data_IF_558919954197
#
_entry.id   IF_558919954197
#
_cell.length_a   1.000
_cell.length_b   1.000
_cell.length_c   1.000
_cell.angle_alpha   90.00
_cell.angle_beta   90.00
_cell.angle_gamma   90.00
#
_symmetry.space_group_name_H-M   'P 1'
#
loop_
_entity.id
_entity.type
_entity.pdbx_description
1 polymer ?
#
# COMPACT_ATOMS: atom_id res chain seq x y z
N UNK A 1 -8.98 33.00 -10.18
CA UNK A 1 -7.77 32.18 -10.26
C UNK A 1 -7.76 31.02 -10.18
N UNK A 2 -6.87 29.59 -10.71
CA UNK A 2 -6.07 28.99 -10.00
C UNK A 2 -5.86 28.44 -9.15
N UNK A 3 -5.85 27.54 -8.45
CA UNK A 3 -6.61 27.11 -6.45
C UNK A 3 -4.92 25.93 -7.03
N UNK A 4 -4.05 25.87 -6.44
CA UNK A 4 -2.89 24.88 -6.90
C UNK A 4 -2.53 24.45 -5.36
N UNK A 5 -2.62 22.79 -5.89
CA UNK A 5 -2.08 21.97 -4.31
C UNK A 5 -1.11 21.00 -4.85
N UNK A 6 -0.38 21.01 -3.84
CA UNK A 6 0.58 19.73 -4.32
C UNK A 6 -0.01 18.51 -3.46
N UNK A 7 0.12 17.36 -4.49
CA UNK A 7 -0.45 16.15 -4.52
C UNK A 7 0.57 15.11 -3.73
N UNK A 8 0.60 15.17 -2.32
CA UNK A 8 2.14 14.48 -1.95
C UNK A 8 1.63 12.79 -2.26
N UNK A 9 3.17 11.77 -2.51
CA UNK A 9 2.68 10.43 -2.39
C UNK A 9 2.67 9.85 -1.38
N UNK A 10 2.75 8.50 -1.19
CA UNK A 10 2.31 7.78 -0.02
C UNK A 10 3.62 6.34 -0.11
N UNK A 11 4.00 6.09 0.79
CA UNK A 11 4.36 4.56 0.63
C UNK A 11 3.75 3.51 1.83
N UNK A 12 4.09 2.01 1.62
CA UNK A 12 3.23 1.39 2.65
C UNK A 12 4.64 1.15 3.58
N UNK A 13 4.33 0.93 4.69
CA UNK A 13 5.54 0.92 5.94
C UNK A 13 5.12 -0.65 6.41
N UNK A 14 4.22 -1.13 6.17
CA UNK A 14 3.67 -2.71 5.89
C UNK A 14 2.37 -2.97 5.36
N UNK A 15 1.98 -3.93 4.33
CA UNK A 15 1.19 -4.23 4.23
C UNK A 15 1.08 -5.75 4.03
N UNK A 16 -0.28 -6.24 4.55
CA UNK A 16 -0.66 -7.64 4.89
C UNK A 16 -1.93 -7.83 4.27
N UNK A 17 -1.89 -9.27 3.51
CA UNK A 17 -2.69 -9.50 2.71
C UNK A 17 -4.20 -10.95 3.28
N UNK A 18 -5.28 -10.15 3.27
CA UNK A 18 -6.13 -11.43 4.14
C UNK A 18 -6.64 -11.87 3.36
N UNK A 19 -8.22 -12.84 3.66
CA UNK A 19 -8.89 -13.56 2.96
C UNK A 19 -9.23 -12.61 1.75
N UNK A 20 -9.82 -13.26 0.63
CA UNK A 20 -10.87 -12.61 -0.31
C UNK A 20 -12.08 -12.76 -0.05
N UNK A 21 -12.72 -11.29 0.16
CA UNK A 21 -13.56 -10.97 0.02
C UNK A 21 -15.01 -11.10 -0.88
N UNK A 22 -16.61 -10.82 -0.24
CA UNK A 22 -17.23 -11.21 -1.39
C UNK A 22 -17.57 -10.47 -2.32
N UNK A 23 -16.90 -9.50 -1.85
CA UNK A 23 -17.15 -8.42 -3.43
C UNK A 23 -15.62 -8.44 -4.34
N UNK A 24 -14.81 -9.54 -3.93
CA UNK A 24 -13.65 -9.88 -5.15
C UNK A 24 -12.37 -9.32 -4.52
N UNK A 25 -12.29 -8.55 -3.66
CA UNK A 25 -11.35 -7.53 -3.33
C UNK A 25 -10.84 -8.87 -1.72
N UNK A 26 -9.84 -8.19 -1.56
CA UNK A 26 -8.88 -8.91 -0.37
C UNK A 26 -9.55 -8.02 0.70
N UNK A 27 -8.84 -8.75 2.06
CA UNK A 27 -9.07 -7.71 2.78
C UNK A 27 -7.61 -7.34 2.81
N UNK A 28 -7.72 -6.20 3.55
CA UNK A 28 -6.07 -5.50 3.60
C UNK A 28 -5.77 -5.15 4.93
N UNK A 29 -4.77 -5.18 5.70
CA UNK A 29 -4.10 -4.10 6.41
C UNK A 29 -2.93 -3.48 6.72
N UNK A 30 -2.49 -2.00 6.26
CA UNK A 30 -1.27 -1.59 5.68
C UNK A 30 -1.65 -0.41 6.64
N UNK A 31 0.05 0.08 6.61
CA UNK A 31 0.59 1.29 7.35
C UNK A 31 0.74 1.96 6.29
N UNK A 32 0.17 3.00 5.40
CA UNK A 32 0.40 4.54 5.10
C UNK A 32 0.99 5.51 5.64
N UNK A 33 2.30 5.85 4.81
CA UNK A 33 3.33 7.10 5.42
C UNK A 33 3.03 8.10 4.35
N UNK A 34 2.54 9.33 4.28
CA UNK A 34 2.91 10.37 3.29
C UNK A 34 4.40 10.62 3.16
N UNK A 35 4.79 11.09 1.98
CA UNK A 35 6.39 11.63 1.90
C UNK A 35 6.34 13.10 0.78
N UNK A 36 7.17 13.32 0.84
CA UNK A 36 7.06 14.96 -0.10
C UNK A 36 7.55 15.25 -1.20
N UNK A 37 7.67 13.61 -1.80
CA UNK A 37 7.38 13.48 -3.18
C UNK A 37 5.94 13.96 -3.74
N UNK A 38 5.64 14.52 -4.90
CA UNK A 38 4.27 15.08 -5.44
C UNK A 38 4.08 15.77 -5.97
N UNK A 39 2.80 15.53 -7.10
CA UNK A 39 2.48 16.52 -8.39
C UNK A 39 2.11 17.62 -7.82
N UNK A 40 1.56 18.35 -8.86
CA UNK A 40 1.02 19.67 -8.89
C UNK A 40 -0.51 19.50 -8.98
N UNK A 41 -1.45 20.22 -8.41
CA UNK A 41 -2.89 20.04 -9.01
C UNK A 41 -3.33 21.46 -9.21
N UNK A 42 -3.57 21.80 -10.03
CA UNK A 42 -4.34 23.55 -10.52
C UNK A 42 -6.03 22.97 -11.11
N UNK A 43 -6.94 23.94 -10.32
CA UNK A 43 -8.06 23.78 -10.50
C UNK A 43 -8.67 25.28 -10.33
N UNK A 44 -9.20 24.96 -11.21
CA UNK A 44 -9.99 26.47 -12.23
C UNK A 44 -11.45 26.18 -12.31
N UNK A 45 -12.14 27.04 -11.57
CA UNK A 45 -13.45 27.06 -11.97
C UNK A 45 -14.18 28.34 -12.59
N UNK A 46 -14.82 28.24 -13.76
CA UNK A 46 -15.46 29.12 -14.53
C UNK A 46 -16.68 28.90 -15.22
N UNK A 47 -16.77 29.76 -16.44
CA UNK A 47 -18.02 29.90 -16.44
C UNK A 47 -18.53 28.76 -17.78
N UNK A 48 -19.71 28.12 -17.76
CA UNK A 48 -20.06 27.10 -18.38
C UNK A 48 -20.08 25.63 -17.77
N UNK A 49 -20.14 24.57 -18.41
CA UNK A 49 -20.21 23.04 -17.87
C UNK A 49 -19.51 22.41 -18.33
N UNK A 50 -19.26 21.27 -17.13
CA UNK A 50 -18.43 20.25 -17.27
C UNK A 50 -17.17 20.16 -16.94
N UNK A 51 -16.20 19.13 -17.18
CA UNK A 51 -14.99 18.51 -16.62
C UNK A 51 -14.20 18.51 -17.47
N UNK A 52 -13.09 19.08 -17.37
CA UNK A 52 -12.14 18.96 -18.35
C UNK A 52 -10.30 18.76 -17.62
N UNK A 53 -9.93 17.92 -17.77
CA UNK A 53 -8.40 17.47 -17.50
C UNK A 53 -7.36 18.19 -18.69
N UNK A 54 -6.04 18.19 -18.10
CA UNK A 54 -4.81 18.77 -18.73
C UNK A 54 -4.13 17.99 -18.06
N UNK A 55 -3.18 17.41 -19.08
CA UNK A 55 -1.49 16.67 -18.09
C UNK A 55 -0.97 16.55 -19.60
N UNK A 56 0.28 17.09 -19.41
CA UNK A 56 1.12 16.60 -20.67
C UNK A 56 1.64 15.61 -20.46
N UNK A 57 1.62 14.60 -19.46
CA UNK A 57 1.88 12.87 -19.70
C UNK A 57 0.65 12.03 -20.46
N UNK A 58 1.11 11.52 -21.81
CA UNK A 58 0.35 10.61 -22.30
C UNK A 58 -0.42 10.04 -21.39
N UNK A 59 0.34 8.77 -20.50
CA UNK A 59 -0.25 7.81 -19.77
C UNK A 59 -1.00 8.09 -19.07
N UNK A 60 -1.37 9.84 -18.68
CA UNK A 60 -2.42 10.04 -17.70
C UNK A 60 -3.84 10.29 -18.54
N UNK A 61 -4.85 9.51 -18.20
CA UNK A 61 -5.89 9.44 -19.20
C UNK A 61 -6.75 11.38 -19.00
N UNK A 62 -7.16 11.46 -19.30
CA UNK A 62 -8.15 12.96 -19.80
C UNK A 62 -9.29 13.17 -19.73
N UNK A 63 -9.89 11.78 -19.36
CA UNK A 63 -11.52 11.61 -19.92
C UNK A 63 -11.84 11.15 -18.63
N UNK A 64 -13.00 10.59 -18.44
CA UNK A 64 -13.87 10.37 -16.99
C UNK A 64 -13.40 8.91 -16.55
N UNK A 65 -12.10 8.36 -17.12
CA UNK A 65 -11.94 7.34 -16.33
C UNK A 65 -10.49 7.92 -15.32
N UNK A 66 -10.22 9.15 -15.40
CA UNK A 66 -9.47 9.44 -14.29
C UNK A 66 -10.12 9.88 -13.47
N UNK A 67 -9.32 9.35 -11.91
CA UNK A 67 -9.53 9.90 -10.42
C UNK A 67 -9.86 11.04 -10.25
N UNK A 68 -9.47 12.34 -11.07
CA UNK A 68 -9.79 13.68 -10.54
C UNK A 68 -10.84 13.70 -11.22
N UNK A 69 -11.51 13.49 -12.40
CA UNK A 69 -12.60 13.67 -13.08
C UNK A 69 -13.52 13.19 -12.00
N UNK A 70 -13.36 11.91 -11.79
CA UNK A 70 -14.50 10.82 -10.66
C UNK A 70 -14.67 11.62 -9.34
N UNK A 71 -13.58 11.58 -9.06
CA UNK A 71 -13.98 12.63 -7.54
C UNK A 71 -14.56 14.20 -7.70
N UNK A 72 -14.29 14.45 -8.58
CA UNK A 72 -14.57 16.06 -8.91
C UNK A 72 -15.98 16.62 -9.47
N UNK A 73 -16.78 15.24 -10.42
CA UNK A 73 -17.80 15.05 -10.50
C UNK A 73 -18.59 14.87 -9.27
N UNK A 74 -18.46 13.69 -8.75
CA UNK A 74 -19.56 13.93 -7.87
C UNK A 74 -19.61 14.80 -6.69
N UNK A 75 -18.27 15.37 -6.18
CA UNK A 75 -18.07 16.81 -6.01
C UNK A 75 -19.15 18.19 -6.54
N UNK A 76 -19.42 18.14 -7.47
CA UNK A 76 -19.84 18.97 -8.43
C UNK A 76 -21.28 19.10 -8.26
N UNK A 77 -21.41 17.47 -8.51
CA UNK A 77 -22.63 16.96 -8.06
C UNK A 77 -23.57 17.32 -6.71
N UNK A 78 -23.29 16.86 -5.43
CA UNK A 78 -22.92 16.90 -3.74
C UNK A 78 -23.25 18.82 -3.87
N UNK A 79 -22.78 19.20 -4.35
CA UNK A 79 -22.42 21.40 -4.28
C UNK A 79 -23.59 21.87 -4.97
N UNK A 80 -24.13 20.71 -5.66
CA UNK A 80 -25.16 21.27 -6.86
C UNK A 80 -24.20 22.47 -7.56
N UNK A 81 -23.17 22.07 -7.96
CA UNK A 81 -22.50 23.34 -8.56
C UNK A 81 -22.85 23.15 -10.02
N UNK A 82 -22.86 24.48 -10.96
CA UNK A 82 -23.28 24.65 -12.38
C UNK A 82 -22.06 25.62 -13.00
N UNK A 83 -21.44 24.92 -12.64
CA UNK A 83 -19.48 25.59 -13.29
C UNK A 83 -19.00 24.33 -14.21
N UNK A 84 -18.06 25.10 -15.12
CA UNK A 84 -16.91 24.56 -15.94
C UNK A 84 -15.75 24.41 -14.89
N UNK A 85 -15.21 23.23 -14.73
CA UNK A 85 -14.00 22.44 -13.73
C UNK A 85 -13.14 22.39 -14.67
N UNK A 86 -11.66 23.18 -14.75
CA UNK A 86 -10.43 22.89 -15.40
C UNK A 86 -10.02 22.42 -14.36
N UNK A 87 -9.04 20.87 -14.47
CA UNK A 87 -7.89 20.73 -13.46
C UNK A 87 -6.57 20.25 -14.39
N UNK A 88 -5.66 20.85 -14.24
CA UNK A 88 -4.12 20.88 -14.74
C UNK A 88 -3.71 20.11 -13.85
N UNK A 89 -3.25 18.94 -14.33
CA UNK A 89 -2.04 17.95 -13.69
C UNK A 89 -0.93 17.78 -14.22
N UNK A 90 0.51 18.68 -13.37
CA UNK A 90 1.69 18.49 -13.57
C UNK A 90 2.26 17.56 -12.78
N UNK A 91 2.72 16.57 -13.44
CA UNK A 91 3.21 14.53 -12.98
C UNK A 91 4.88 14.84 -12.74
N UNK A 92 4.82 14.41 -11.42
CA UNK A 92 6.41 14.65 -11.02
C UNK A 92 6.11 12.98 -10.63
N UNK A 93 5.63 12.82 -10.15
CA UNK A 93 5.27 11.28 -9.45
C UNK A 93 5.06 9.99 -10.30
N UNK A 94 5.98 8.92 -10.62
CA UNK A 94 5.89 7.95 -11.75
C UNK A 94 3.82 7.10 -12.15
N UNK A 95 3.37 7.05 -13.34
CA UNK A 95 2.07 6.14 -13.37
C UNK A 95 2.50 4.82 -12.85
N UNK A 96 1.69 4.31 -11.88
CA UNK A 96 1.43 2.95 -11.88
C UNK A 96 3.02 2.57 -10.87
N UNK A 97 3.57 3.21 -9.93
CA UNK A 97 4.38 2.94 -9.30
C UNK A 97 4.34 2.54 -7.79
N UNK A 98 2.94 2.41 -7.37
CA UNK A 98 2.64 2.06 -6.33
C UNK A 98 2.86 3.57 -5.08
N UNK A 99 3.38 4.37 -5.58
CA UNK A 99 3.13 5.66 -4.53
C UNK A 99 1.74 6.21 -4.42
N UNK A 100 0.87 6.04 -4.83
CA UNK A 100 -0.81 6.36 -4.84
C UNK A 100 -0.67 7.76 -5.36
N UNK A 101 -0.39 8.23 -6.65
CA UNK A 101 -0.33 9.38 -7.19
C UNK A 101 -1.29 10.24 -8.23
N UNK A 102 -2.46 8.98 -8.75
CA UNK A 102 -3.66 9.12 -8.83
C UNK A 102 -4.47 9.39 -7.69
N UNK A 103 -4.18 8.52 -6.59
CA UNK A 103 -5.56 8.65 -5.72
C UNK A 103 -5.10 10.12 -4.85
N UNK A 104 -3.77 10.48 -5.09
CA UNK A 104 -3.68 11.92 -3.92
C UNK A 104 -3.89 13.02 -5.14
N UNK A 105 -3.97 13.03 -6.65
CA UNK A 105 -4.37 13.78 -7.15
C UNK A 105 -5.78 14.05 -7.29
N UNK A 106 -6.64 12.92 -7.06
CA UNK A 106 -8.04 13.28 -6.74
C UNK A 106 -8.19 14.08 -5.78
N UNK A 107 -7.74 13.36 -4.64
CA UNK A 107 -7.97 14.71 -3.17
C UNK A 107 -7.64 15.85 -3.42
N UNK A 108 -5.94 16.19 -4.18
CA UNK A 108 -5.85 16.97 -4.43
C UNK A 108 -6.91 18.18 -5.10
N UNK A 109 -7.42 17.81 -6.09
CA UNK A 109 -8.63 17.95 -7.13
C UNK A 109 -9.43 18.58 -6.26
N UNK A 110 -10.06 17.30 -5.61
CA UNK A 110 -10.98 17.78 -4.29
C UNK A 110 -10.82 18.94 -3.61
N UNK A 111 -10.30 19.14 -2.97
CA UNK A 111 -9.76 19.88 -1.97
C UNK A 111 -9.53 21.55 -2.75
N UNK A 112 -8.90 21.33 -3.65
CA UNK A 112 -8.85 22.39 -4.78
C UNK A 112 -10.31 22.99 -4.99
N UNK A 113 -11.03 22.46 -5.60
CA UNK A 113 -12.69 23.21 -6.15
C UNK A 113 -13.29 23.28 -5.07
N UNK A 114 -13.05 22.50 -3.63
CA UNK A 114 -13.77 23.06 -2.59
C UNK A 114 -12.91 24.70 -2.26
N UNK A 115 -11.93 24.89 -2.47
CA UNK A 115 -11.68 26.41 -1.75
C UNK A 115 -11.61 27.24 -2.91
N UNK A 116 -11.51 26.58 -4.53
CA UNK A 116 -12.03 27.67 -5.43
C UNK A 116 -13.39 27.99 -5.46
N UNK A 117 -14.42 27.33 -4.94
CA UNK A 117 -15.67 27.79 -4.65
C UNK A 117 -15.74 28.27 -3.17
N UNK A 118 -15.15 28.18 -2.33
CA UNK A 118 -15.53 28.88 -0.99
C UNK A 118 -16.65 27.98 -0.48
N UNK A 119 -16.95 26.70 -0.60
CA UNK A 119 -17.47 25.53 -0.09
C UNK A 119 -16.64 24.69 -0.10
N UNK A 120 -17.38 24.18 1.17
CA UNK A 120 -16.99 22.48 1.81
C UNK A 120 -17.81 21.34 2.15
N UNK A 121 -17.37 20.41 1.49
CA UNK A 121 -18.33 18.88 1.96
C UNK A 121 -17.92 18.83 3.16
N UNK A 122 -19.06 18.10 3.74
CA UNK A 122 -18.84 17.16 5.47
C UNK A 122 -17.86 16.45 5.26
N UNK A 123 -16.81 16.40 5.85
CA UNK A 123 -15.68 14.91 5.98
C UNK A 123 -16.10 13.89 6.14
N UNK A 124 -17.49 13.74 6.31
CA UNK A 124 -17.94 12.09 6.45
C UNK A 124 -18.27 11.75 4.48
N UNK A 125 -18.97 13.10 3.82
CA UNK A 125 -19.16 12.49 2.54
C UNK A 125 -18.17 12.59 1.93
N UNK A 126 -16.64 13.66 2.01
CA UNK A 126 -15.51 13.69 1.57
C UNK A 126 -15.18 11.89 1.75
N UNK A 127 -14.79 11.65 2.94
CA UNK A 127 -14.67 9.80 2.96
C UNK A 127 -15.13 9.35 2.05
N UNK A 128 -16.55 9.12 1.85
CA UNK A 128 -17.59 8.37 1.07
C UNK A 128 -17.13 8.66 -0.54
N UNK A 129 -16.98 9.47 -0.45
CA UNK A 129 -16.33 9.36 -1.55
C UNK A 129 -15.06 9.00 -2.69
N UNK A 130 -14.06 9.69 -1.35
CA UNK A 130 -12.78 9.43 -1.83
C UNK A 130 -12.77 7.58 -1.77
N UNK A 131 -13.36 6.62 -0.97
CA UNK A 131 -13.68 5.27 -0.79
C UNK A 131 -14.50 4.55 -2.04
N UNK A 132 -14.95 5.36 -2.48
CA UNK A 132 -15.60 4.89 -3.87
C UNK A 132 -14.42 5.18 -5.02
N UNK A 133 -13.90 6.21 -5.32
CA UNK A 133 -12.97 6.24 -6.69
C UNK A 133 -11.75 5.52 -6.71
N UNK A 134 -11.58 5.01 -5.03
CA UNK A 134 -10.30 4.26 -4.94
C UNK A 134 -10.02 3.77 -3.06
N UNK A 135 -9.21 2.74 -3.36
CA UNK A 135 -8.75 2.70 -1.88
C UNK A 135 -7.63 3.55 -1.07
N UNK A 136 -6.98 4.30 -1.88
CA UNK A 136 -5.93 4.98 -1.45
C UNK A 136 -6.26 6.55 -1.19
N UNK A 137 -7.54 6.88 -2.10
CA UNK A 137 -7.79 8.13 -1.53
C UNK A 137 -7.98 8.55 0.00
N UNK A 138 -8.58 7.91 0.65
CA UNK A 138 -9.31 8.00 1.86
C UNK A 138 -8.16 8.91 2.84
N UNK A 139 -7.16 7.80 2.69
CA UNK A 139 -5.75 8.19 3.33
C UNK A 139 -5.03 9.96 3.37
N UNK A 140 -5.20 10.07 2.20
CA UNK A 140 -5.06 11.92 1.68
C UNK A 140 -5.81 12.97 1.99
N UNK A 141 -7.12 12.69 2.53
CA UNK A 141 -7.73 13.64 3.10
C UNK A 141 -7.21 13.02 5.28
N UNK A 142 -6.53 12.60 5.47
CA UNK A 142 -6.11 12.29 6.55
C UNK A 142 -4.52 12.85 6.98
N UNK A 143 -3.41 12.58 5.98
CA UNK A 143 -2.25 12.48 5.83
C UNK A 143 -1.32 12.16 7.13
N UNK A 144 -0.34 12.59 6.92
CA UNK A 144 0.97 11.77 8.07
C UNK A 144 0.97 10.23 8.20
N UNK A 145 0.65 9.41 8.79
CA UNK A 145 0.77 8.12 9.05
C UNK A 145 -0.62 7.89 9.25
N UNK A 146 -1.10 6.64 8.35
CA UNK A 146 -2.06 5.95 8.47
C UNK A 146 -2.76 4.59 8.47
N UNK A 147 -3.36 3.84 9.13
CA UNK A 147 -3.64 2.65 9.05
C UNK A 147 -5.12 2.52 8.05
N UNK A 148 -5.05 1.26 7.44
CA UNK A 148 -5.64 1.27 5.77
C UNK A 148 -6.41 -0.25 6.53
N UNK A 149 -7.72 -0.18 6.15
CA UNK A 149 -8.19 -1.74 6.37
C UNK A 149 -9.20 -1.87 5.78
N UNK A 150 -9.82 -2.67 5.58
CA UNK A 150 -10.52 -3.53 4.11
C UNK A 150 -10.45 -3.68 3.35
N UNK A 151 -10.62 -2.45 1.98
CA UNK A 151 -9.33 -2.82 0.91
C UNK A 151 -8.64 -1.86 0.77
N UNK A 152 -8.36 -1.40 2.10
CA UNK A 152 -7.41 0.06 2.59
C UNK A 152 -7.82 1.29 2.24
N UNK A 153 -9.58 1.37 2.14
CA UNK A 153 -10.36 2.66 2.47
C UNK A 153 -10.81 2.91 3.41
N UNK A 154 -11.01 1.85 4.16
CA UNK A 154 -11.01 2.21 5.84
C UNK A 154 -10.10 2.59 6.34
N UNK A 155 -9.60 4.18 6.64
CA UNK A 155 -8.38 4.77 7.15
C UNK A 155 -8.52 5.81 8.52
N UNK A 156 -7.81 5.41 9.10
CA UNK A 156 -7.79 5.78 10.76
C UNK A 156 -6.09 6.55 10.90
N UNK A 157 -6.38 7.37 11.46
CA UNK A 157 -5.16 8.06 11.71
C UNK A 157 -4.21 7.75 13.14
N UNK A 158 -3.14 7.45 12.74
CA UNK A 158 -1.88 6.80 13.75
C UNK A 158 -1.42 8.13 14.42
N UNK A 159 -0.33 8.16 15.51
CA UNK A 159 0.45 8.68 15.63
C UNK A 159 1.26 8.86 14.90
N UNK A 160 1.84 10.03 14.50
CA UNK A 160 2.95 10.52 13.53
C UNK A 160 3.85 9.64 13.95
N UNK A 161 4.69 9.20 12.70
CA UNK A 161 6.39 8.78 13.06
C UNK A 161 7.20 10.61 12.68
N UNK A 162 8.15 10.47 13.65
CA UNK A 162 9.00 11.77 13.15
C UNK A 162 9.32 12.15 11.65
N UNK A 163 9.68 12.86 11.39
CA UNK A 163 9.86 12.86 9.94
C UNK A 163 11.37 12.49 9.79
N UNK A 164 11.24 11.17 8.90
CA UNK A 164 12.82 10.41 8.13
C UNK A 164 13.12 11.42 6.99
N UNK A 165 14.33 10.79 6.57
CA UNK A 165 14.79 10.76 5.52
C UNK A 165 14.63 9.25 4.62
N UNK A 166 14.24 9.57 3.34
CA UNK A 166 13.55 8.29 2.88
C UNK A 166 14.56 8.76 0.84
N UNK A 167 14.72 7.35 0.72
CA UNK A 167 15.02 7.23 -1.04
C UNK A 167 13.62 6.59 -1.36
N UNK A 168 13.07 7.09 -2.63
CA UNK A 168 12.02 6.32 -3.48
C UNK A 168 12.97 5.64 -4.43
N UNK A 169 13.29 4.57 -5.04
CA UNK A 169 13.52 4.13 -6.77
C UNK A 169 12.93 3.84 -7.22
N UNK A 170 12.13 4.13 -8.56
CA UNK A 170 11.25 3.96 -9.11
C UNK A 170 11.72 3.76 -10.96
N UNK A 171 11.66 2.19 -10.75
CA UNK A 171 12.40 1.88 -11.96
C UNK A 171 11.30 1.58 -12.92
N UNK A 172 11.37 1.60 -13.84
CA UNK A 172 10.67 1.15 -15.10
C UNK A 172 10.18 -0.19 -15.60
N UNK A 173 9.79 -0.53 -14.38
CA UNK A 173 9.08 -1.78 -14.13
C UNK A 173 7.64 -1.86 -14.49
N UNK A 174 6.99 -2.14 -15.01
CA UNK A 174 5.11 -2.03 -15.15
C UNK A 174 4.49 -3.38 -14.13
N UNK A 175 4.50 -3.29 -12.79
CA UNK A 175 3.99 -4.06 -12.44
C UNK A 175 1.92 -4.11 -11.46
N UNK A 176 1.54 -5.26 -12.50
CA UNK A 176 -0.06 -5.52 -12.84
C UNK A 176 -0.33 -5.73 -11.30
N UNK A 177 -0.93 -4.52 -10.42
CA UNK A 177 -1.59 -5.15 -9.46
C UNK A 177 -2.21 -5.86 -9.11
N UNK A 178 -3.30 -6.47 -10.38
CA UNK A 178 -4.43 -7.66 -10.23
C UNK A 178 -3.72 -8.77 -10.34
N UNK A 179 -2.96 -9.02 -11.02
CA UNK A 179 -1.35 -10.02 -11.40
C UNK A 179 -0.87 -10.63 -10.38
N UNK A 180 -0.79 -9.45 -9.10
CA UNK A 180 0.22 -9.49 -8.05
C UNK A 180 -0.82 -10.13 -7.21
N UNK A 181 -1.92 -9.82 -6.93
CA UNK A 181 -3.45 -10.54 -6.09
C UNK A 181 -3.15 -11.74 -6.78
N UNK A 182 -3.88 -12.21 -7.53
CA UNK A 182 -4.25 -13.32 -8.35
C UNK A 182 -2.60 -14.26 -8.11
N UNK A 183 -1.16 -13.96 -8.12
CA UNK A 183 -0.21 -14.64 -7.64
C UNK A 183 -0.22 -14.62 -6.27
N UNK A 184 -0.47 -13.94 -5.70
CA UNK A 184 -0.95 -14.26 -3.69
C UNK A 184 -1.66 -15.42 -3.76
N UNK A 185 -3.07 -15.23 -4.43
CA UNK A 185 -4.05 -16.27 -4.54
C UNK A 185 -3.31 -17.62 -4.65
N UNK A 186 -2.91 -17.91 -5.82
CA UNK A 186 -1.84 -19.02 -6.30
C UNK A 186 -1.18 -19.59 -5.50
N UNK A 187 -0.46 -18.66 -4.57
CA UNK A 187 0.80 -18.50 -3.84
C UNK A 187 -0.13 -19.47 -2.47
N UNK A 188 -1.09 -18.97 -1.78
CA UNK A 188 -1.87 -19.50 -0.87
C UNK A 188 -2.91 -20.54 -1.66
N UNK A 189 -3.21 -21.22 -2.37
CA UNK A 189 -3.61 -22.02 -2.64
C UNK A 189 -2.64 -23.42 -2.56
N UNK A 190 -1.85 -23.31 -2.63
CA UNK A 190 -0.29 -23.75 -2.78
C UNK A 190 0.15 -24.70 -1.36
N UNK A 191 -0.41 -23.55 -0.61
CA UNK A 191 0.03 -23.76 0.83
C UNK A 191 1.43 -23.35 0.84
N UNK A 192 2.08 -22.32 0.11
CA UNK A 192 3.92 -21.84 -0.30
C UNK A 192 3.65 -20.79 0.36
N UNK A 193 2.72 -20.59 1.46
CA UNK A 193 2.99 -19.48 2.10
C UNK A 193 4.72 -19.56 3.11
N UNK A 194 5.48 -18.68 2.89
CA UNK A 194 6.42 -18.80 3.72
C UNK A 194 6.43 -18.38 5.18
N UNK A 195 6.95 -19.30 5.63
CA UNK A 195 6.88 -18.92 7.28
C UNK A 195 8.40 -18.45 7.45
N UNK A 196 8.05 -17.58 8.33
CA UNK A 196 8.54 -16.54 8.85
C UNK A 196 10.03 -16.73 8.90
N UNK A 197 10.80 -16.38 8.41
CA UNK A 197 12.65 -16.80 8.47
C UNK A 197 13.22 -18.17 7.45
N UNK A 198 12.45 -18.71 6.43
CA UNK A 198 13.07 -20.00 5.53
C UNK A 198 13.64 -19.60 3.97
N UNK A 199 13.06 -18.31 3.98
CA UNK A 199 13.88 -18.21 2.56
C UNK A 199 15.39 -17.58 2.44
N UNK A 200 15.34 -17.43 3.49
CA UNK A 200 16.93 -17.08 3.62
C UNK A 200 17.86 -18.05 3.56
N UNK A 201 17.60 -19.17 3.43
CA UNK A 201 18.13 -20.78 3.30
C UNK A 201 18.28 -20.95 2.31
N UNK A 202 17.61 -20.64 1.24
CA UNK A 202 17.58 -20.84 -0.16
C UNK A 202 18.46 -20.27 -1.00
N UNK A 203 18.76 -18.91 -0.33
CA UNK A 203 19.96 -18.14 -1.31
C UNK A 203 21.34 -17.96 -0.30
N UNK A 204 22.18 -19.38 -0.05
CA UNK A 204 22.96 -19.54 0.34
C UNK A 204 23.72 -20.66 -0.20
N UNK A 205 23.05 -21.34 -1.38
CA UNK A 205 23.54 -21.86 -2.22
C UNK A 205 23.85 -21.62 -3.87
N UNK A 206 25.13 -20.72 -3.27
CA UNK A 206 25.85 -20.00 -4.46
C UNK A 206 26.18 -20.84 -5.83
N UNK A 207 25.07 -21.13 -6.48
CA UNK A 207 24.79 -21.79 -7.59
C UNK A 207 25.54 -20.37 -9.33
N UNK A 208 26.76 -20.85 -9.15
CA UNK A 208 28.01 -20.55 -10.60
C UNK A 208 27.07 -20.27 -11.79
N UNK A 209 26.60 -19.06 -12.23
CA UNK A 209 25.99 -18.94 -13.46
C UNK A 209 26.70 -19.00 -14.40
N UNK A 210 27.99 -19.62 -14.24
CA UNK A 210 29.24 -19.62 -15.73
C UNK A 210 29.03 -20.94 -16.41
N UNK A 211 28.21 -21.55 -16.07
CA UNK A 211 28.20 -22.81 -17.11
C UNK A 211 26.98 -23.84 -17.54
N UNK A 212 26.17 -22.94 -18.20
CA UNK A 212 24.84 -23.36 -18.82
C UNK A 212 24.59 -23.05 -19.84
N UNK A 213 25.62 -22.51 -20.92
CA UNK A 213 25.38 -21.88 -22.45
C UNK A 213 25.94 -23.06 -23.27
N UNK A 214 25.16 -24.16 -22.88
CA UNK A 214 25.30 -24.79 -24.60
C UNK A 214 24.44 -26.27 -24.38
N UNK A 215 23.30 -26.46 -24.73
CA UNK A 215 22.52 -27.90 -25.36
C UNK A 215 20.85 -27.38 -25.12
N UNK A 216 20.18 -27.34 -25.65
CA UNK A 216 19.93 -27.96 -26.98
C UNK A 216 18.37 -27.43 -27.56
N UNK A 217 18.98 -27.14 -29.32
CA UNK A 217 17.72 -26.56 -29.89
C UNK A 217 17.05 -28.38 -30.19
N UNK A 218 15.90 -28.08 -30.19
CA UNK A 218 15.08 -28.79 -31.30
C UNK A 218 13.39 -29.04 -30.53
N UNK A 219 12.49 -28.24 -31.66
CA UNK A 219 10.82 -28.43 -31.83
C UNK A 219 9.93 -28.38 -30.79
N UNK A 220 8.55 -27.79 -31.23
CA UNK A 220 8.51 -27.71 -32.00
C UNK A 220 7.07 -26.73 -32.14
N UNK A 221 6.44 -26.40 -33.47
CA UNK A 221 5.45 -25.11 -33.18
C UNK A 221 3.90 -25.80 -33.05
N UNK A 222 3.48 -24.86 -32.86
CA UNK A 222 2.02 -25.10 -32.94
C UNK A 222 1.17 -23.40 -32.09
N UNK A 223 0.92 -23.10 -32.70
CA UNK A 223 -0.18 -21.58 -32.63
C UNK A 223 -1.89 -22.03 -33.32
N UNK A 224 -2.41 -21.36 -33.29
CA UNK A 224 -2.75 -20.54 -32.41
C UNK A 224 -4.53 -19.53 -31.96
N UNK A 225 -5.07 -18.55 -31.52
CA UNK A 225 -6.03 -18.17 -31.77
C UNK A 225 -6.82 -18.31 -31.23
N UNK A 226 -7.76 -17.75 -30.13
CA UNK A 226 -9.50 -17.39 -29.90
C UNK A 226 -9.39 -15.99 -29.33
N UNK A 227 -10.23 -15.34 -29.90
CA UNK A 227 -10.25 -13.85 -29.77
C UNK A 227 -10.95 -13.30 -28.76
N UNK A 228 -11.16 -12.28 -28.40
CA UNK A 228 -12.05 -11.31 -27.22
C UNK A 228 -13.37 -11.10 -27.87
N UNK A 229 -14.64 -11.32 -27.42
CA UNK A 229 -15.73 -10.89 -27.48
C UNK A 229 -16.79 -11.40 -27.06
N UNK A 230 -17.53 -10.55 -26.23
CA UNK A 230 -19.08 -10.79 -25.95
C UNK A 230 -19.24 -11.59 -24.36
N UNK A 231 -19.52 -10.50 -23.44
CA UNK A 231 -20.62 -10.99 -22.29
C UNK A 231 -20.80 -9.41 -21.91
N UNK A 232 -22.35 -8.87 -22.88
CA UNK A 232 -23.37 -8.14 -22.17
C UNK A 232 -24.53 -8.53 -21.86
N UNK A 233 -25.11 -8.43 -21.42
CA UNK A 233 -26.37 -8.13 -21.03
C UNK A 233 -26.90 -9.28 -20.28
N UNK A 234 -27.47 -9.37 -18.77
CA UNK A 234 -28.96 -9.39 -18.72
C UNK A 234 -29.41 -8.95 -17.68
N UNK A 235 -30.27 -7.89 -17.05
CA UNK A 235 -31.49 -7.43 -16.82
C UNK A 235 -32.05 -8.50 -16.79
N UNK A 236 -33.08 -8.63 -15.40
CA UNK A 236 -34.36 -8.48 -15.50
C UNK A 236 -34.60 -8.87 -13.71
N UNK A 237 -35.05 -8.05 -12.91
CA UNK A 237 -36.20 -7.96 -11.96
C UNK A 237 -37.11 -9.11 -11.06
N UNK A 238 -37.07 -9.42 -10.19
CA UNK A 238 -38.31 -9.71 -9.00
C UNK A 238 -38.39 -9.31 -7.78
N UNK A 239 -38.97 -8.71 -7.53
CA UNK A 239 -39.49 -8.60 -6.19
C UNK A 239 -39.85 -9.37 -5.13
N UNK A 240 -39.86 -9.71 -4.20
CA UNK A 240 -40.52 -9.69 -2.99
C UNK A 240 -39.81 -9.83 -2.00
N UNK A 241 -40.06 -9.60 -1.04
CA UNK A 241 -40.05 -9.24 1.03
C UNK A 241 -41.23 -10.70 1.50
N UNK A 242 -40.79 -11.24 2.37
CA UNK A 242 -41.36 -11.34 3.49
C UNK A 242 -41.19 -10.91 4.56
N UNK A 243 -42.45 -10.82 5.21
CA UNK A 243 -42.49 -10.71 6.93
C UNK A 243 -41.93 -10.94 8.16
N UNK A 244 -41.33 -10.67 8.58
CA UNK A 244 -41.16 -11.15 10.34
C UNK A 244 -42.10 -10.89 10.99
N UNK A 245 -42.43 -12.36 11.27
CA UNK A 245 -43.32 -12.73 12.61
C UNK A 245 -42.19 -12.83 13.87
N UNK A 246 -42.90 -12.88 15.21
CA UNK A 246 -41.57 -13.20 16.03
C UNK A 246 -41.99 -14.52 16.72
N UNK A 247 -40.65 -14.65 16.99
CA UNK A 247 -40.85 -16.17 18.80
C UNK A 247 -39.97 -15.82 19.38
N UNK A 248 -40.70 -16.50 20.80
CA UNK A 248 -40.37 -16.25 22.16
C UNK A 248 -39.52 -17.43 22.54
N UNK A 249 -38.82 -16.77 23.51
CA UNK A 249 -37.68 -17.28 24.59
C UNK A 249 -37.77 -18.67 24.50
N UNK A 250 -36.36 -19.48 24.95
CA UNK A 250 -36.15 -20.49 26.15
C UNK A 250 -35.13 -20.67 26.27
N UNK A 251 -34.53 -20.58 27.51
CA UNK A 251 -33.18 -21.16 28.42
C UNK A 251 -31.93 -21.58 27.78
N UNK A 252 -30.98 -21.08 29.07
CA UNK A 252 -29.75 -21.65 28.94
C UNK A 252 -29.85 -22.70 29.52
N UNK A 253 -28.75 -23.47 29.46
CA UNK A 253 -28.11 -24.82 30.34
C UNK A 253 -26.65 -24.23 30.92
N UNK A 254 -27.15 -24.22 32.15
CA UNK A 254 -25.98 -24.13 33.06
C UNK A 254 -24.73 -25.48 32.88
N UNK A 255 -23.48 -25.03 32.66
CA UNK A 255 -22.50 -26.48 32.81
C UNK A 255 -21.98 -26.34 33.96
N UNK A 256 -21.81 -26.89 35.02
CA UNK A 256 -20.82 -26.90 36.40
C UNK A 256 -19.47 -27.77 35.53
N UNK A 257 -18.53 -26.99 36.72
CA UNK A 257 -16.84 -27.51 35.92
C UNK A 257 -16.53 -28.77 36.71
N UNK A 258 -16.15 -29.79 35.83
CA UNK A 258 -15.62 -31.09 36.44
C UNK A 258 -14.57 -31.17 36.23
N UNK A 259 -13.40 -30.94 37.38
CA UNK A 259 -12.23 -30.74 37.50
C UNK A 259 -11.46 -32.68 36.72
N UNK A 260 -10.41 -32.51 36.23
CA UNK A 260 -9.03 -33.00 35.91
C UNK A 260 -7.87 -33.32 35.27
N UNK A 261 -6.80 -32.95 34.86
CA UNK A 261 -5.91 -33.79 34.03
C UNK A 261 -5.12 -32.75 33.98
N UNK A 262 -3.78 -32.26 34.50
CA UNK A 262 -2.72 -31.95 34.67
C UNK A 262 -1.95 -32.65 34.08
N UNK A 263 -1.78 -32.69 32.43
CA UNK A 263 -0.80 -33.51 31.68
C UNK A 263 0.35 -32.93 30.84
N UNK A 264 1.41 -32.94 31.43
CA UNK A 264 2.38 -32.32 30.93
C UNK A 264 2.42 -32.41 29.12
N UNK A 265 2.24 -31.79 28.68
CA UNK A 265 2.48 -31.26 27.12
C UNK A 265 4.01 -30.88 26.93
N UNK A 266 4.70 -31.97 27.09
CA UNK A 266 6.12 -32.09 26.30
C UNK A 266 6.42 -32.58 25.11
N UNK A 267 5.36 -31.68 23.95
CA UNK A 267 5.75 -32.22 22.79
C UNK A 267 6.67 -31.06 21.67
N UNK A 268 7.18 -31.37 21.15
CA UNK A 268 8.13 -30.08 20.02
C UNK A 268 7.06 -29.99 19.24
N UNK A 269 6.04 -29.02 18.97
CA UNK A 269 4.93 -28.96 18.17
C UNK A 269 5.97 -28.24 16.65
N UNK A 270 6.16 -28.82 15.85
CA UNK A 270 6.58 -28.68 14.28
C UNK A 270 5.29 -27.49 14.42
N UNK A 271 6.01 -26.03 13.89
CA UNK A 271 5.12 -24.89 13.87
C UNK A 271 4.04 -25.07 12.67
N UNK A 272 2.79 -25.27 13.10
CA UNK A 272 1.98 -25.45 12.03
C UNK A 272 1.97 -24.06 11.21
N UNK A 273 1.77 -23.78 9.72
CA UNK A 273 1.34 -22.65 9.43
C UNK A 273 0.61 -21.34 9.78
N UNK A 274 0.58 -20.37 10.43
CA UNK A 274 -0.21 -19.52 10.54
C UNK A 274 -0.64 -19.29 9.78
N UNK A 275 -2.40 -19.37 9.78
CA UNK A 275 -3.59 -19.19 9.16
C UNK A 275 -3.74 -17.45 8.73
N UNK A 276 -3.77 -17.34 7.27
CA UNK A 276 -4.10 -15.50 7.30
C UNK A 276 -4.52 -15.04 8.22
N UNK A 277 -5.76 -15.49 9.07
CA UNK A 277 -6.10 -14.99 10.02
C UNK A 277 -5.66 -14.79 11.32
N UNK A 278 -4.74 -15.27 11.44
CA UNK A 278 -3.84 -15.41 12.54
C UNK A 278 -2.82 -14.42 12.41
N UNK A 279 -1.88 -13.87 11.23
CA UNK A 279 -0.98 -13.00 10.56
C UNK A 279 -1.97 -11.55 11.04
N UNK A 280 -3.16 -11.66 10.19
CA UNK A 280 -4.20 -10.09 10.34
C UNK A 280 -4.05 -9.87 11.95
N UNK A 281 -4.26 -10.90 12.87
CA UNK A 281 -4.19 -10.89 14.93
C UNK A 281 -3.16 -10.05 14.93
N UNK A 282 -2.12 -10.83 14.76
CA UNK A 282 -0.23 -10.11 15.05
C UNK A 282 -0.28 -9.32 14.15
N UNK A 283 -0.47 -8.76 13.49
CA UNK A 283 -1.05 -7.32 12.58
C UNK A 283 -1.72 -6.80 13.19
N UNK A 284 -2.74 -6.26 13.49
CA UNK A 284 -3.63 -5.79 14.28
C UNK A 284 -3.00 -5.71 15.63
N UNK A 285 -2.02 -6.85 16.47
CA UNK A 285 -1.18 -6.83 17.65
C UNK A 285 -0.49 -5.82 17.80
N UNK A 286 0.49 -5.86 17.21
CA UNK A 286 1.98 -4.64 16.69
C UNK A 286 1.01 -3.66 16.61
N UNK A 287 0.30 -3.26 15.32
CA UNK A 287 -0.34 -1.81 15.72
C UNK A 287 -1.09 -1.28 16.88
N UNK A 288 -1.81 -2.34 17.80
CA UNK A 288 -2.31 -2.25 18.97
C UNK A 288 -0.96 -1.85 20.37
N UNK A 289 -0.17 -2.51 19.83
CA UNK A 289 0.85 -2.03 20.68
C UNK A 289 2.10 -0.95 20.48
N UNK A 290 1.89 -0.48 19.82
CA UNK A 290 2.39 0.78 19.00
C UNK A 290 1.64 1.69 19.43
N UNK A 291 0.46 1.41 19.43
CA UNK A 291 -0.84 2.85 19.54
C UNK A 291 -0.51 2.86 21.19
N UNK A 292 -0.76 1.52 21.98
CA UNK A 292 -0.59 1.64 23.80
C UNK A 292 0.43 2.22 24.37
N UNK A 293 2.13 2.72 23.26
CA UNK A 293 3.13 2.75 23.79
C UNK A 293 4.00 1.72 24.57
N UNK A 294 3.18 0.87 25.09
CA UNK A 294 3.73 -0.30 25.83
C UNK A 294 4.76 -1.36 25.02
N UNK A 295 5.91 -1.92 25.94
CA UNK A 295 7.05 -2.48 25.45
C UNK A 295 6.14 -3.61 25.41
N UNK A 296 6.58 -4.27 24.12
CA UNK A 296 6.22 -5.93 24.29
C UNK A 296 6.95 -6.88 25.21
N UNK A 297 6.56 -7.33 26.12
CA UNK A 297 7.33 -8.23 27.02
C UNK A 297 7.70 -9.21 25.49
N UNK A 298 8.66 -9.82 26.33
CA UNK A 298 8.98 -11.34 25.46
C UNK A 298 8.96 -11.71 23.94
N UNK A 299 9.63 -10.43 23.34
CA UNK A 299 10.23 -10.72 21.61
C UNK A 299 11.86 -11.05 21.55
N UNK A 300 12.58 -12.03 22.02
CA UNK A 300 13.62 -11.55 22.31
C UNK A 300 14.32 -11.32 21.12
N UNK A 301 14.72 -10.29 20.91
CA UNK A 301 15.39 -9.57 19.47
C UNK A 301 16.12 -10.88 18.70
N UNK A 302 15.15 -10.93 18.06
CA UNK A 302 15.54 -11.89 16.50
C UNK A 302 16.60 -10.81 15.64
N UNK A 303 17.07 -10.99 14.76
CA UNK A 303 18.02 -10.39 14.12
C UNK A 303 16.92 -9.65 13.00
N UNK A 304 17.38 -9.00 12.57
CA UNK A 304 16.44 -7.94 11.55
C UNK A 304 16.19 -9.16 10.37
N UNK A 305 14.89 -8.82 9.96
CA UNK A 305 14.31 -9.57 8.64
C UNK A 305 14.84 -9.53 7.61
N UNK A 306 16.05 -8.47 7.47
CA UNK A 306 16.79 -8.19 6.05
C UNK A 306 18.65 -8.83 6.41
N UNK A 307 18.70 -9.80 7.36
CA UNK A 307 20.12 -10.51 7.84
C UNK A 307 21.28 -9.31 7.72
N UNK A 308 20.93 -8.35 7.30
CA UNK A 308 21.94 -7.71 7.20
C UNK A 308 22.67 -7.20 9.04
N UNK A 309 23.56 -7.60 9.05
CA UNK A 309 23.96 -7.49 10.91
C UNK A 309 24.48 -5.67 11.24
N UNK A 310 23.17 -5.50 11.61
CA UNK A 310 23.14 -3.23 12.22
C UNK A 310 24.44 -3.82 13.51
N UNK A 311 25.40 -2.86 13.11
CA UNK A 311 26.04 -2.62 14.01
C UNK A 311 25.40 -1.67 15.08
N UNK A 312 25.45 -2.11 16.42
CA UNK A 312 24.58 -1.12 16.96
C UNK A 312 25.83 -0.02 17.83
N UNK A 313 25.89 0.99 17.02
CA UNK A 313 26.60 2.18 17.59
C UNK A 313 25.51 2.20 19.05
N UNK A 314 26.41 2.45 20.42
CA UNK A 314 25.83 2.88 21.59
C UNK A 314 25.91 4.61 21.10
N UNK A 315 24.51 4.91 21.58
CA UNK A 315 24.08 6.52 21.04
C UNK A 315 23.32 6.94 20.35
N UNK A 316 21.96 6.51 20.50
CA UNK A 316 21.01 7.47 20.45
C UNK A 316 19.63 6.70 20.36
N UNK A 317 18.74 6.92 21.22
CA UNK A 317 17.19 6.15 21.57
C UNK A 317 16.63 5.92 19.66
N UNK A 318 16.78 4.70 19.33
CA UNK A 318 16.33 4.73 17.78
C UNK A 318 15.01 4.28 18.31
N UNK A 319 14.14 4.83 17.02
CA UNK A 319 12.51 4.84 17.86
C UNK A 319 12.01 4.18 18.28
N UNK A 320 11.46 3.91 18.96
CA UNK A 320 10.91 2.71 19.26
C UNK A 320 10.05 1.70 18.27
N UNK A 321 9.38 2.90 17.27
CA UNK A 321 8.19 2.37 15.91
C UNK A 321 9.36 2.05 14.72
N UNK A 322 10.66 2.57 14.44
CA UNK A 322 11.40 1.55 13.65
C UNK A 322 12.24 0.41 14.07
N UNK A 323 12.20 0.02 15.42
CA UNK A 323 12.27 -1.62 15.74
C UNK A 323 11.09 -1.85 15.29
N UNK A 324 9.80 -1.50 15.79
CA UNK A 324 8.86 -2.46 15.24
C UNK A 324 8.47 -2.98 14.24
N UNK A 325 8.49 -1.68 12.90
CA UNK A 325 8.47 -2.03 11.54
C UNK A 325 9.41 -2.96 11.22
N UNK A 326 11.06 -2.98 11.57
CA UNK A 326 11.92 -4.00 11.52
C UNK A 326 11.30 -5.82 11.82
N UNK A 327 10.22 -5.36 12.93
CA UNK A 327 10.28 -6.62 13.42
C UNK A 327 8.86 -7.90 13.17
N UNK A 328 7.66 -6.53 12.34
CA UNK A 328 6.53 -7.57 12.42
C UNK A 328 5.48 -7.25 11.32
N UNK A 329 6.08 -5.91 10.35
CA UNK A 329 5.37 -5.11 9.41
C UNK A 329 6.45 -5.57 8.00
N UNK A 330 6.26 -6.41 7.26
CA UNK A 330 6.53 -7.07 5.95
C UNK A 330 5.36 -6.62 4.86
N UNK A 331 5.92 -6.31 3.86
CA UNK A 331 4.60 -6.28 2.33
C UNK A 331 4.42 -7.65 2.07
N UNK A 332 3.56 -8.18 2.08
CA UNK A 332 3.14 -9.84 1.35
C UNK A 332 3.11 -9.76 0.12
N UNK A 333 3.20 -8.24 -0.53
CA UNK A 333 3.20 -8.32 -2.24
C UNK A 333 5.13 -8.39 -2.26
N UNK A 334 5.74 -8.59 -1.34
CA UNK A 334 6.88 -8.89 -1.92
C UNK A 334 7.58 -9.93 -2.01
N UNK A 335 6.48 -11.16 -1.77
CA UNK A 335 6.63 -12.69 -1.98
C UNK A 335 5.86 -12.89 -3.51
N UNK A 336 5.31 -11.88 -3.84
CA UNK A 336 5.19 -12.80 -5.31
C UNK A 336 5.45 -11.86 -6.41
N UNK A 337 5.67 -10.76 -6.03
CA UNK A 337 6.47 -9.32 -7.20
C UNK A 337 7.83 -9.40 -7.23
N UNK A 338 8.61 -10.26 -5.82
CA UNK A 338 10.07 -10.49 -6.40
C UNK A 338 10.59 -11.64 -6.99
N UNK A 339 9.95 -12.72 -7.19
CA UNK A 339 10.33 -13.96 -7.63
C UNK A 339 10.21 -13.38 -9.55
N UNK A 340 9.09 -12.60 -9.31
CA UNK A 340 8.74 -11.99 -11.16
C UNK A 340 9.63 -11.61 -11.14
N UNK A 341 9.75 -10.26 -10.52
CA UNK A 341 11.24 -9.10 -10.33
C UNK A 341 12.01 -9.21 -9.85
N UNK A 342 13.15 -10.11 -10.32
CA UNK A 342 14.21 -9.92 -9.09
C UNK A 342 15.08 -8.76 -9.39
N UNK A 343 14.92 -7.97 -9.93
CA UNK A 343 15.58 -6.53 -10.19
C UNK A 343 15.25 -5.81 -9.39
N UNK A 344 13.82 -5.71 -8.53
CA UNK A 344 13.09 -5.35 -7.64
C UNK A 344 13.93 -5.47 -6.38
N UNK A 345 13.90 -6.64 -5.83
CA UNK A 345 14.78 -7.49 -4.50
C UNK A 345 15.75 -6.62 -4.92
N UNK A 346 16.61 -6.79 -5.96
CA UNK A 346 18.32 -6.30 -6.02
C UNK A 346 18.73 -4.79 -5.31
N UNK A 347 17.42 -3.64 -6.16
CA UNK A 347 17.09 -2.61 -5.50
C UNK A 347 17.17 -2.66 -3.96
N UNK A 348 16.21 -3.00 -3.69
CA UNK A 348 15.93 -3.34 -2.00
C UNK A 348 17.47 -3.60 -1.42
N UNK A 349 17.65 -4.41 -1.22
CA UNK A 349 18.90 -5.13 -1.27
C UNK A 349 20.36 -3.65 -1.21
N UNK A 350 20.45 -2.75 -2.37
CA UNK A 350 21.09 -1.47 -2.74
C UNK A 350 20.72 -0.77 -1.54
N UNK A 351 19.68 -0.17 -1.53
CA UNK A 351 19.34 -0.10 -0.35
C UNK A 351 19.74 0.21 1.29
N UNK A 352 19.31 -1.55 1.34
CA UNK A 352 20.33 -1.91 2.57
C UNK A 352 21.39 -1.68 2.51
N UNK A 353 22.07 -2.16 1.17
CA UNK A 353 23.80 -2.26 1.98
C UNK A 353 23.99 -0.23 2.14
N UNK A 354 23.48 0.45 1.84
CA UNK A 354 23.94 1.99 1.29
C UNK A 354 23.04 2.23 3.16
N UNK A 355 22.74 1.52 3.61
CA UNK A 355 22.52 1.82 4.93
C UNK A 355 20.83 2.96 5.36
N UNK A 356 20.04 1.47 4.87
CA UNK A 356 18.95 1.92 5.26
C UNK A 356 18.43 1.16 6.07
N UNK A 357 17.53 1.95 7.42
CA UNK A 357 17.11 1.24 8.59
C UNK A 357 16.28 0.43 8.24
N UNK A 358 15.44 0.70 7.09
CA UNK A 358 14.71 -0.06 6.62
C UNK A 358 14.00 0.00 4.97
N UNK A 359 13.83 -0.68 4.37
CA UNK A 359 13.72 -0.73 2.86
C UNK A 359 12.75 -1.86 2.46
N UNK A 360 11.93 -1.66 1.59
CA UNK A 360 10.49 -2.60 1.22
C UNK A 360 10.24 -1.41 -0.10
N UNK A 361 8.76 -2.37 -1.05
CA UNK A 361 8.47 -2.47 -1.66
C UNK A 361 6.94 -1.28 -1.33
N UNK A 362 6.61 -0.65 -2.19
CA UNK A 362 5.36 0.42 -2.09
C UNK A 362 4.12 -0.15 -2.39
N UNK A 363 3.27 -0.72 -1.84
CA UNK A 363 2.08 -1.48 -1.95
C UNK A 363 2.30 -2.61 -3.30
N UNK A 364 2.21 -2.83 -4.67
CA UNK A 364 2.54 -4.09 -4.89
C UNK A 364 3.40 -3.68 -6.29
N UNK A 365 4.12 -2.40 -5.82
CA UNK A 365 4.88 -2.12 -7.04
C UNK A 365 5.09 -1.11 -8.15
N UNK A 366 5.98 -0.76 -8.77
CA UNK A 366 7.43 -0.88 -8.87
C UNK A 366 8.04 -0.09 -7.76
N UNK A 367 7.59 0.59 -7.25
CA UNK A 367 8.53 1.41 -6.45
C UNK A 367 9.11 0.93 -5.20
N UNK A 368 10.40 1.16 -4.87
CA UNK A 368 11.10 0.65 -3.90
C UNK A 368 11.68 1.58 -3.01
N UNK A 369 11.44 1.74 -1.19
CA UNK A 369 11.49 2.58 -1.10
C UNK A 369 12.60 2.31 0.53
N UNK A 370 13.25 3.35 1.14
CA UNK A 370 14.60 2.91 2.01
C UNK A 370 14.02 3.90 2.88
N UNK A 371 14.39 4.17 4.03
CA UNK A 371 13.70 5.03 5.44
C UNK A 371 15.98 5.09 5.98
N UNK A 372 16.19 6.55 5.94
CA UNK A 372 17.43 6.69 5.76
C UNK A 372 17.84 7.32 7.66
N UNK A 373 19.24 7.21 8.84
CA UNK A 373 19.13 7.96 9.71
C UNK A 373 19.85 9.31 9.39
N UNK A 374 20.34 9.53 8.02
CA UNK A 374 21.25 10.84 7.75
C UNK A 374 20.74 11.35 6.00
N UNK A 375 20.50 12.55 6.13
CA UNK A 375 20.68 12.43 4.52
C UNK A 375 21.82 12.16 3.63
N UNK A 376 23.39 12.37 4.05
CA UNK A 376 23.94 11.98 3.48
C UNK A 376 23.68 10.45 2.95
N UNK A 377 23.67 9.85 3.79
CA UNK A 377 23.69 8.11 3.28
C UNK A 377 22.46 8.24 2.21
N UNK A 378 21.58 8.75 2.72
CA UNK A 378 20.40 9.04 1.30
C UNK A 378 20.86 9.57 0.22
N UNK A 379 21.51 10.15 0.34
CA UNK A 379 22.12 11.13 -1.24
C UNK A 379 23.13 9.90 -1.78
N UNK A 380 24.02 9.16 -0.75
CA UNK A 380 25.17 7.99 -1.38
C UNK A 380 24.22 7.06 -1.92
N UNK A 381 23.26 6.44 -1.00
CA UNK A 381 22.13 5.50 -2.07
C UNK A 381 21.36 5.65 -3.24
N UNK A 382 20.92 7.36 -3.28
CA UNK A 382 20.56 7.65 -4.82
C UNK A 382 21.49 7.36 -6.01
N UNK A 383 23.11 8.14 -5.54
CA UNK A 383 23.60 8.32 -6.03
C UNK A 383 24.12 7.02 -6.86
N UNK A 384 24.21 5.44 -5.93
CA UNK A 384 24.63 4.32 -5.79
C UNK A 384 23.42 3.93 -7.26
N UNK A 385 22.08 4.10 -6.96
CA UNK A 385 21.22 3.63 -7.55
C UNK A 385 20.91 4.21 -9.18
N UNK A 386 20.82 5.26 -9.06
CA UNK A 386 21.77 6.35 -10.45
C UNK A 386 22.35 5.95 -11.37
N UNK A 387 23.69 5.54 -11.28
CA UNK A 387 24.62 4.73 -11.25
C UNK A 387 24.30 3.73 -11.89
N UNK A 388 23.43 2.56 -11.22
CA UNK A 388 22.62 1.92 -12.03
C UNK A 388 21.71 1.89 -13.34
N UNK A 389 21.35 3.09 -13.09
CA UNK A 389 20.32 3.50 -14.19
C UNK A 389 18.90 3.39 -13.75
N UNK A 390 19.02 3.36 -12.37
CA UNK A 390 17.89 3.15 -11.61
C UNK A 390 17.48 4.58 -11.17
N UNK A 391 16.36 5.53 -12.02
CA UNK A 391 16.08 6.32 -11.31
C UNK A 391 15.60 6.38 -10.16
N UNK A 392 16.23 7.49 -8.99
CA UNK A 392 16.28 7.54 -7.47
C UNK A 392 16.07 9.09 -7.01
N UNK A 393 15.05 9.43 -5.69
CA UNK A 393 15.05 10.66 -5.15
C UNK A 393 15.11 10.83 -4.07
N UNK A 394 15.98 10.94 -2.92
CA UNK A 394 16.06 11.56 -1.48
C UNK A 394 14.59 12.71 -1.16
N UNK A 395 14.24 12.46 0.02
CA UNK A 395 12.75 12.93 0.05
C UNK A 395 12.74 12.81 1.76
N UNK A 396 11.75 13.22 2.28
CA UNK A 396 11.15 12.86 3.36
C UNK A 396 10.02 12.66 3.65
N UNK A 397 9.67 11.68 4.83
CA UNK A 397 8.29 10.98 4.94
C UNK A 397 7.71 12.63 6.04
N UNK A 398 6.62 12.74 5.78
CA UNK A 398 5.74 13.97 6.60
C UNK A 398 4.82 13.42 7.51
N UNK A 399 4.89 14.10 8.26
CA UNK A 399 3.84 14.00 10.05
C UNK A 399 2.89 14.94 8.87
N UNK A 400 1.28 14.28 9.85
CA UNK A 400 0.31 15.33 9.26
C UNK A 400 -0.15 16.68 9.32
N UNK A 401 0.74 17.18 10.69
CA UNK A 401 1.24 18.24 10.58
C UNK A 401 1.88 19.02 9.25
N UNK A 402 2.75 18.49 8.85
CA UNK A 402 4.16 18.72 7.95
C UNK A 402 3.06 18.77 6.54
N UNK A 403 2.33 17.64 6.22
CA UNK A 403 1.73 17.24 5.07
C UNK A 403 0.28 18.25 4.96
N UNK A 404 -0.34 18.81 6.21
CA UNK A 404 -1.59 19.82 5.69
C UNK A 404 -0.63 21.13 5.76
N UNK A 405 0.30 21.53 6.51
CA UNK A 405 1.09 22.76 6.26
C UNK A 405 0.85 22.91 5.04
N UNK A 406 2.01 22.09 4.16
CA UNK A 406 2.60 22.39 2.32
C UNK A 406 1.40 22.00 1.62
N UNK A 407 0.64 21.60 1.58
CA UNK A 407 -0.42 21.13 0.68
C UNK A 407 -1.25 22.03 0.05
N UNK A 408 -0.65 23.51 0.45
CA UNK A 408 -1.18 24.43 0.21
C UNK A 408 -0.11 25.85 0.23
N UNK A 409 0.89 25.53 0.11
CA UNK A 409 2.29 26.17 -0.08
C UNK A 409 2.51 26.02 -1.72
#
# INVERSE_FOLDING_TARGET
MPVTIRAFAKINLGLRIGARRADGFHELRTVYQTIALHDVIRVQVVRGTGIEIRCDDPRVPTDESNTCYRIVERAVHALKVHRRVVIEIEKHLPVQGGLGGASSNAVAALLALERGLKEQLPVPEKLRMAAEVGSDPPLFLIGGTVLGIGRGEEAYPLPDLPALTCVVATPEIAVSTPKAFAGWDLMMARGEYPHGRDWEQHDRGGHDFSRAAHRSSTRGALAPNASAAELHSARTSADASPSLGPVSGSARPQVKPTGEGARAYSARSKLTPLDPSDRMLEFGRTVSAWLSGLPQRGIKSGRPASGVPVRIGRGRAETPLLDRVRTGIENDFEQVVFPQYPELREMKRVLEREGAQYASLSGSGSAIYGLFASRAAAEKAVATLRKRGVPAEATTTLTRQQYWKKIFE
#
